data_IF_566910533169
#
_entry.id   IF_566910533169
#
_cell.length_a   1.000
_cell.length_b   1.000
_cell.length_c   1.000
_cell.angle_alpha   90.00
_cell.angle_beta   90.00
_cell.angle_gamma   90.00
#
_symmetry.space_group_name_H-M   'P 1'
#
loop_
_entity.id
_entity.type
_entity.pdbx_description
1 polymer ?
#
# COMPACT_ATOMS: atom_id res chain seq x y z
N UNK A 1 3.84 4.10 -9.57
CA UNK A 1 3.45 4.46 -7.69
C UNK A 1 5.47 5.36 -7.74
N UNK A 2 6.24 6.61 -6.96
CA UNK A 2 6.59 7.19 -6.92
C UNK A 2 6.82 7.31 -5.03
N UNK A 3 8.50 7.41 -4.82
CA UNK A 3 8.53 7.86 -3.26
C UNK A 3 8.77 9.40 -3.06
N UNK A 4 9.24 9.80 -2.21
CA UNK A 4 9.23 11.29 -1.57
C UNK A 4 10.73 11.97 -2.64
N UNK A 5 11.47 10.82 -3.11
CA UNK A 5 12.55 11.70 -4.36
C UNK A 5 11.86 11.83 -5.81
N UNK A 6 10.85 11.48 -5.84
CA UNK A 6 10.08 10.91 -7.24
C UNK A 6 10.68 9.55 -7.99
N UNK A 7 11.33 8.74 -7.35
CA UNK A 7 11.80 7.52 -7.69
C UNK A 7 10.94 6.80 -7.94
N UNK A 8 10.57 5.75 -8.83
CA UNK A 8 9.41 4.65 -9.48
C UNK A 8 9.97 3.50 -8.19
N UNK A 9 8.74 3.18 -7.68
CA UNK A 9 8.81 2.12 -6.67
C UNK A 9 7.91 0.79 -6.72
N UNK A 10 7.00 1.09 -8.06
CA UNK A 10 6.13 0.03 -8.72
C UNK A 10 4.97 0.32 -8.97
N UNK A 11 3.87 -0.51 -9.11
CA UNK A 11 2.99 0.43 -10.56
C UNK A 11 1.65 -0.15 -9.02
N UNK A 12 0.85 0.41 -8.98
CA UNK A 12 -0.63 0.27 -8.42
C UNK A 12 -1.31 -0.90 -9.64
N UNK A 13 -2.23 -1.89 -8.84
CA UNK A 13 -2.78 -3.17 -9.65
C UNK A 13 -3.67 -3.09 -9.47
N UNK A 14 -4.45 -2.87 -8.26
CA UNK A 14 -5.56 -2.63 -7.31
C UNK A 14 -5.60 -2.20 -6.11
N UNK A 15 -6.86 -2.16 -5.56
CA UNK A 15 -6.96 -1.70 -4.00
C UNK A 15 -8.09 -2.53 -3.31
N UNK A 16 -7.97 -2.61 -2.40
CA UNK A 16 -8.58 -3.32 -1.46
C UNK A 16 -9.36 -2.31 -0.67
N UNK A 17 -10.65 -2.44 -1.05
CA UNK A 17 -11.65 -1.41 -0.10
C UNK A 17 -12.43 -2.47 0.76
N UNK A 18 -12.72 -1.72 2.23
CA UNK A 18 -13.18 -1.76 3.13
C UNK A 18 -14.76 -1.70 2.29
N UNK A 19 -15.84 -2.85 2.62
CA UNK A 19 -16.65 -2.73 2.49
C UNK A 19 -17.99 -1.78 3.04
N UNK A 20 -17.84 -1.65 4.62
CA UNK A 20 -18.31 -1.30 5.87
C UNK A 20 -18.11 -0.06 5.64
N UNK A 21 -16.89 0.45 5.53
CA UNK A 21 -16.65 1.98 5.58
C UNK A 21 -17.00 2.35 4.32
N UNK A 22 -16.64 1.69 2.88
CA UNK A 22 -16.40 2.71 2.03
C UNK A 22 -15.09 3.28 1.20
N UNK A 23 -14.19 2.43 2.54
CA UNK A 23 -12.64 3.22 2.11
C UNK A 23 -11.35 2.16 1.84
N UNK A 24 -10.80 2.93 0.98
CA UNK A 24 -9.42 2.36 0.70
C UNK A 24 -8.63 1.50 1.36
N UNK A 25 -8.41 0.85 1.70
CA UNK A 25 -7.69 0.39 3.02
C UNK A 25 -5.80 -0.15 2.58
N UNK A 26 -5.96 -0.43 1.87
CA UNK A 26 -4.53 -1.07 0.93
C UNK A 26 -4.63 -1.07 -0.42
N UNK A 27 -3.83 -0.25 -1.25
CA UNK A 27 -3.11 -0.10 -2.50
C UNK A 27 -1.83 -1.64 -2.85
N UNK A 28 -3.04 -2.51 -4.00
CA UNK A 28 -2.03 -3.24 -4.13
C UNK A 28 -0.77 -3.27 -5.16
N UNK A 29 0.48 -3.42 -5.14
CA UNK A 29 1.21 -2.90 -6.09
C UNK A 29 2.46 -3.81 -6.25
N UNK A 30 2.26 -3.62 -8.04
CA UNK A 30 3.42 -4.77 -8.46
C UNK A 30 4.77 -4.00 -8.60
N UNK A 31 5.56 -4.69 -7.21
CA UNK A 31 6.94 -4.13 -8.12
C UNK A 31 8.40 -5.04 -8.13
N UNK A 32 9.29 -4.75 -8.56
CA UNK A 32 10.46 -5.95 -9.18
C UNK A 32 10.43 -6.45 -10.77
N UNK A 33 11.01 -7.09 -11.30
CA UNK A 33 10.82 -8.45 -12.21
C UNK A 33 11.19 -6.94 -13.62
N UNK A 34 11.56 -7.76 -14.95
CA UNK A 34 11.35 -7.24 -16.00
C UNK A 34 10.40 -7.68 -16.59
N UNK A 35 9.32 -6.37 -17.25
CA UNK A 35 8.51 -7.25 -18.62
C UNK A 35 7.63 -8.01 -17.67
N UNK A 36 6.48 -8.31 -16.73
CA UNK A 36 5.69 -9.47 -16.26
C UNK A 36 6.28 -10.61 -15.74
N UNK A 37 7.67 -10.58 -15.79
CA UNK A 37 8.59 -11.62 -14.93
C UNK A 37 9.47 -11.40 -13.65
N UNK A 38 9.06 -12.14 -12.73
CA UNK A 38 9.70 -12.34 -11.63
C UNK A 38 8.78 -10.85 -10.97
N UNK A 39 7.81 -10.23 -10.90
CA UNK A 39 6.84 -9.31 -10.38
C UNK A 39 6.70 -9.81 -9.05
N UNK A 40 6.80 -9.11 -8.23
CA UNK A 40 6.15 -9.00 -6.52
C UNK A 40 5.43 -8.18 -6.12
N UNK A 41 3.62 -8.82 -5.59
CA UNK A 41 2.78 -7.87 -5.25
C UNK A 41 3.14 -7.42 -3.72
N UNK A 42 2.75 -6.42 -3.72
CA UNK A 42 2.43 -6.29 -1.81
C UNK A 42 1.69 -5.13 -1.74
N UNK A 43 1.26 -5.21 -1.04
CA UNK A 43 -0.12 -4.05 -0.15
C UNK A 43 0.99 -3.00 0.67
N UNK A 44 -0.16 -2.15 0.10
CA UNK A 44 0.84 -0.59 1.01
C UNK A 44 0.03 -0.28 1.52
N UNK A 45 -0.45 0.40 3.25
CA UNK A 45 -1.27 1.19 3.58
C UNK A 45 -1.96 2.29 3.06
N UNK A 46 -2.91 2.84 2.93
CA UNK A 46 -3.63 4.20 2.46
C UNK A 46 -3.15 5.20 2.88
N UNK A 47 -2.41 4.74 4.01
CA UNK A 47 -1.54 6.08 5.20
C UNK A 47 -0.82 6.50 4.34
N UNK A 48 0.50 5.65 3.59
CA UNK A 48 1.28 5.79 2.50
C UNK A 48 1.19 7.21 1.91
N UNK A 49 0.09 7.03 1.50
CA UNK A 49 -0.06 7.74 0.53
C UNK A 49 -0.39 9.97 0.77
N UNK A 50 0.50 10.07 -0.18
CA UNK A 50 0.99 11.45 0.39
C UNK A 50 0.28 12.64 -0.60
N UNK A 51 0.13 12.04 -1.65
CA UNK A 51 -0.21 12.97 -2.62
C UNK A 51 -0.87 11.96 -3.90
N UNK A 52 -1.63 12.45 -4.47
CA UNK A 52 -2.60 11.76 -5.86
C UNK A 52 -2.01 12.98 -6.96
N UNK A 53 -1.64 12.29 -8.16
CA UNK A 53 -2.09 13.05 -9.49
C UNK A 53 -2.42 12.30 -10.36
N UNK A 54 -2.72 12.91 -11.57
CA UNK A 54 -3.08 12.06 -12.83
C UNK A 54 -2.06 11.38 -13.12
N UNK A 55 -0.71 11.52 -12.98
CA UNK A 55 0.55 10.70 -13.58
C UNK A 55 0.69 9.55 -12.70
N UNK A 56 0.85 10.20 -11.54
CA UNK A 56 1.31 9.00 -9.84
C UNK A 56 0.31 9.29 -8.69
N UNK A 57 0.72 8.07 -8.32
CA UNK A 57 0.95 7.88 -6.25
C UNK A 57 2.25 8.61 -5.73
N UNK A 58 2.20 9.20 -4.97
CA UNK A 58 3.19 9.75 -4.14
C UNK A 58 2.92 8.86 -2.90
N UNK A 59 3.73 8.20 -2.20
CA UNK A 59 3.72 7.63 -0.94
C UNK A 59 5.61 8.22 -0.09
N UNK A 60 4.76 8.06 1.26
CA UNK A 60 6.27 8.35 2.06
C UNK A 60 7.50 6.88 1.87
N UNK A 61 7.19 5.83 2.15
CA UNK A 61 8.01 4.50 2.37
C UNK A 61 9.11 4.53 1.14
N UNK A 62 10.04 4.11 1.28
CA UNK A 62 11.07 3.70 0.35
C UNK A 62 11.15 2.92 -0.38
N UNK A 63 12.13 2.66 -2.24
CA UNK A 63 11.57 1.22 -2.66
C UNK A 63 11.73 0.31 -1.62
N UNK A 64 13.22 0.39 -0.67
CA UNK A 64 13.48 -1.35 -0.06
C UNK A 64 12.31 -1.25 1.29
N UNK A 65 11.25 -0.54 1.31
CA UNK A 65 10.13 -0.52 2.23
C UNK A 65 9.44 -1.41 1.39
N UNK A 66 8.95 -0.66 0.30
CA UNK A 66 8.09 -1.42 -0.89
C UNK A 66 8.05 -2.97 -0.63
N UNK A 67 9.89 -3.03 -1.35
CA UNK A 67 10.35 -4.30 -1.56
C UNK A 67 10.42 -5.50 -0.18
N UNK A 68 10.34 -5.33 0.41
CA UNK A 68 10.40 -5.86 2.18
C UNK A 68 9.54 -6.06 2.56
N UNK A 69 8.71 -5.50 2.00
CA UNK A 69 6.86 -6.08 2.86
C UNK A 69 6.19 -7.39 2.74
N UNK A 70 5.58 -7.63 3.65
CA UNK A 70 4.89 -9.20 3.63
C UNK A 70 4.19 -9.30 1.91
N UNK A 71 4.99 -10.38 0.95
CA UNK A 71 4.15 -10.88 -0.28
C UNK A 71 2.74 -11.04 0.06
N UNK A 72 1.94 -10.55 -0.90
CA UNK A 72 0.64 -10.28 -1.66
C UNK A 72 0.57 -12.51 -1.38
N UNK A 73 -0.81 -13.23 -1.05
CA UNK A 73 -1.32 -14.00 -1.51
C UNK A 73 -2.34 -14.31 -1.38
N UNK A 74 -3.07 -14.65 -2.08
CA UNK A 74 -4.76 -14.64 -2.15
C UNK A 74 -5.01 -15.70 -1.58
N UNK A 75 -4.13 -17.10 -1.59
CA UNK A 75 -4.98 -17.51 -0.46
C UNK A 75 -4.94 -17.65 0.87
N UNK A 76 -4.39 -16.62 1.72
CA UNK A 76 -3.95 -16.40 3.22
C UNK A 76 -5.27 -16.43 3.38
N UNK A 77 -5.70 -17.37 4.65
CA UNK A 77 -7.01 -17.88 5.14
C UNK A 77 -6.70 -16.71 6.50
N UNK A 78 -5.74 -16.39 6.87
CA UNK A 78 -6.23 -15.25 8.44
C UNK A 78 -5.57 -13.82 7.64
N UNK A 79 -6.67 -13.18 7.13
CA UNK A 79 -6.26 -12.16 6.56
C UNK A 79 -5.97 -10.92 7.70
N UNK A 80 -6.72 -11.41 9.06
CA UNK A 80 -6.21 -10.22 10.18
C UNK A 80 -4.56 -10.09 10.33
N UNK A 81 -4.02 -11.34 10.72
CA UNK A 81 -2.86 -11.30 11.40
C UNK A 81 -1.91 -10.75 9.86
N UNK A 82 -2.14 -11.11 8.59
CA UNK A 82 -1.71 -10.72 7.15
C UNK A 82 -1.45 -9.21 7.24
N UNK A 83 -3.27 -8.88 7.35
CA UNK A 83 -3.06 -6.80 7.05
C UNK A 83 -2.29 -5.95 8.29
N UNK A 84 -2.21 -6.66 9.38
CA UNK A 84 -1.42 -6.38 10.94
C UNK A 84 0.06 -6.77 10.70
N UNK A 85 0.07 -7.16 9.79
CA UNK A 85 1.83 -7.70 9.84
C UNK A 85 2.42 -6.44 8.69
N UNK A 86 1.41 -6.04 7.54
CA UNK A 86 1.56 -5.08 6.50
C UNK A 86 2.02 -3.89 7.58
N UNK A 87 0.64 -3.28 8.33
CA UNK A 87 0.29 -2.52 9.01
C UNK A 87 1.86 -2.16 10.04
N UNK A 88 2.32 -3.20 10.49
CA UNK A 88 3.93 -3.39 11.46
C UNK A 88 4.87 -2.68 10.82
N UNK A 89 4.93 -3.46 9.49
CA UNK A 89 5.91 -3.72 8.27
C UNK A 89 6.37 -1.74 8.36
N UNK A 90 4.95 -1.44 8.05
CA UNK A 90 5.44 0.04 7.27
C UNK A 90 5.11 1.33 8.97
N UNK A 91 4.85 0.72 10.06
CA UNK A 91 4.90 1.09 11.00
C UNK A 91 2.91 2.64 11.22
N UNK A 92 2.40 1.86 10.60
CA UNK A 92 0.97 2.52 10.54
C UNK A 92 0.26 1.81 11.28
N UNK A 93 -0.79 2.53 12.23
CA UNK A 93 -1.56 1.51 13.15
C UNK A 93 -2.92 1.05 11.84
N UNK A 94 -2.77 -0.18 12.54
CA UNK A 94 -4.12 -1.04 11.60
C UNK A 94 -5.89 -0.16 11.43
N UNK A 95 -6.64 -0.43 10.42
CA UNK A 95 -7.74 0.29 10.73
C UNK A 95 -9.07 -0.17 11.14
N UNK A 96 -8.74 -1.35 12.25
CA UNK A 96 -9.57 -1.71 12.86
C UNK A 96 -8.52 -1.03 14.84
N UNK A 97 -7.71 -0.76 14.92
CA UNK A 97 -7.18 -0.15 15.86
C UNK A 97 -7.46 0.52 16.25
N UNK A 98 -7.46 1.00 18.02
CA UNK A 98 -8.01 2.07 19.01
C UNK A 98 -7.60 3.05 18.74
N UNK A 99 -8.04 4.33 18.57
CA UNK A 99 -7.53 6.04 18.22
C UNK A 99 -6.78 6.08 16.28
N UNK A 100 -7.33 4.63 15.61
CA UNK A 100 -7.13 4.86 14.20
C UNK A 100 -7.53 6.17 13.52
N UNK A 101 -7.00 7.06 13.10
CA UNK A 101 -8.14 8.24 12.47
C UNK A 101 -7.30 8.08 10.63
N UNK A 102 -8.60 7.63 9.98
CA UNK A 102 -8.09 7.64 8.52
C UNK A 102 -7.74 8.93 7.87
N UNK A 103 -6.42 8.63 7.05
CA UNK A 103 -6.11 10.20 6.33
C UNK A 103 -6.81 10.48 5.98
N UNK A 104 -6.35 12.64 5.89
CA UNK A 104 -7.85 13.33 5.15
C UNK A 104 -7.66 12.71 3.55
N UNK A 105 -8.49 13.29 2.55
CA UNK A 105 -8.25 12.19 1.43
C UNK A 105 -6.66 13.51 1.26
N UNK A 106 -5.89 12.25 -0.14
CA UNK A 106 -4.80 13.12 -0.56
C UNK A 106 -5.10 14.05 -1.52
N UNK A 107 -4.55 15.30 -1.36
CA UNK A 107 -5.08 16.83 -1.86
C UNK A 107 -4.67 15.85 -3.26
N UNK A 108 -5.69 16.08 -4.36
CA UNK A 108 -5.62 15.78 -5.39
C UNK A 108 -5.07 17.35 -6.21
N UNK A 109 -3.62 17.16 -6.76
CA UNK A 109 -3.47 18.53 -7.14
C UNK A 109 -2.85 18.19 -8.28
#
# INVERSE_FOLDING_TARGET
>A
MVNKTGDEVGKVGDLLIDEQESKVRFLLVEHGGFLGMGEKKTFIPVDAVTSVTDEYVQINPSRDQVTGAPEYDPEIVDESHYYGSVYNHYGYLPFWGVGYIYPPYPYYR
#
